data_IF_124746529004
#
_entry.id   IF_124746529004
#
_cell.length_a   1.000
_cell.length_b   1.000
_cell.length_c   1.000
_cell.angle_alpha   90.00
_cell.angle_beta   90.00
_cell.angle_gamma   90.00
#
_symmetry.space_group_name_H-M   'P 1'
#
loop_
_entity.id
_entity.type
_entity.pdbx_description
1 polymer ?
#
# COMPACT_ATOMS: atom_id res chain seq x y z
N UNK A 1 10.14 13.58 -6.80
CA UNK A 1 10.29 12.03 -6.98
C UNK A 1 10.59 11.56 -8.23
N UNK A 2 10.40 10.45 -8.98
CA UNK A 2 10.53 10.29 -10.13
C UNK A 2 9.97 8.71 -10.04
N UNK A 3 8.47 8.54 -11.43
CA UNK A 3 7.74 7.29 -11.24
C UNK A 3 8.21 6.14 -11.45
N UNK A 4 9.54 6.16 -12.13
CA UNK A 4 9.94 4.86 -12.53
C UNK A 4 11.08 4.23 -11.70
N UNK A 5 11.65 5.15 -10.38
CA UNK A 5 12.23 4.18 -9.46
C UNK A 5 11.28 4.68 -8.31
N UNK A 6 10.13 5.17 -8.61
CA UNK A 6 9.08 4.63 -7.28
C UNK A 6 8.67 3.09 -7.94
N UNK A 7 8.24 2.96 -9.26
CA UNK A 7 7.50 1.70 -9.57
C UNK A 7 8.81 0.89 -9.24
N UNK A 8 10.02 1.07 -9.88
CA UNK A 8 10.83 0.09 -9.55
C UNK A 8 11.35 -0.56 -7.92
N UNK A 9 11.21 0.21 -6.94
CA UNK A 9 11.34 0.34 -5.32
C UNK A 9 9.97 -0.64 -5.14
N UNK A 10 8.67 0.00 -5.69
CA UNK A 10 7.87 -1.42 -5.60
C UNK A 10 7.60 -2.96 -5.85
N UNK A 11 8.28 -2.79 -7.27
CA UNK A 11 8.54 -4.05 -7.70
C UNK A 11 9.30 -5.12 -6.73
N UNK A 12 10.34 -4.24 -6.19
CA UNK A 12 11.22 -5.44 -5.32
C UNK A 12 10.78 -5.24 -3.76
N UNK A 13 9.80 -4.46 -3.26
CA UNK A 13 9.36 -4.69 -2.29
C UNK A 13 8.36 -6.45 -2.55
N UNK A 14 7.57 -6.43 -3.77
CA UNK A 14 6.85 -7.27 -4.01
C UNK A 14 7.26 -8.76 -4.61
N UNK A 15 8.88 -8.65 -4.49
CA UNK A 15 9.45 -10.04 -4.65
C UNK A 15 9.46 -10.62 -3.81
N UNK A 16 9.15 -10.18 -2.41
CA UNK A 16 8.64 -10.70 -1.26
C UNK A 16 7.63 -11.37 -0.94
N UNK A 17 6.36 -10.48 -1.64
CA UNK A 17 5.32 -10.94 -1.34
C UNK A 17 4.29 -10.26 -2.77
N UNK A 18 3.70 -10.98 -3.63
CA UNK A 18 3.21 -10.51 -5.07
C UNK A 18 1.65 -10.33 -4.35
N UNK A 19 1.69 -8.79 -5.33
CA UNK A 19 0.44 -8.60 -5.71
C UNK A 19 -0.38 -9.74 -6.39
N UNK A 20 -1.55 -10.37 -5.55
CA UNK A 20 -2.49 -10.71 -6.24
C UNK A 20 -3.59 -9.97 -7.05
N UNK A 21 -3.55 -9.74 -8.38
CA UNK A 21 -3.98 -8.97 -9.23
C UNK A 21 -5.22 -9.59 -10.38
N UNK A 22 -5.37 -11.13 -9.72
CA UNK A 22 -6.75 -11.72 -10.97
C UNK A 22 -8.07 -11.17 -10.66
N UNK A 23 -8.35 -10.94 -12.01
CA UNK A 23 -9.41 -10.83 -11.96
C UNK A 23 -9.93 -8.99 -12.24
N UNK A 24 -8.33 -8.48 -12.07
CA UNK A 24 -8.53 -7.04 -12.72
C UNK A 24 -8.32 -6.92 -13.81
N UNK A 25 -8.85 -5.58 -14.68
CA UNK A 25 -8.14 -5.58 -16.12
C UNK A 25 -6.71 -4.79 -16.24
N UNK A 26 -6.04 -4.91 -15.09
CA UNK A 26 -4.73 -4.09 -15.65
C UNK A 26 -3.62 -5.05 -14.15
N UNK A 27 -2.25 -5.55 -15.14
CA UNK A 27 -1.22 -6.11 -14.32
C UNK A 27 -0.35 -5.50 -13.47
N UNK A 28 0.31 -6.13 -12.80
CA UNK A 28 1.16 -5.46 -11.63
C UNK A 28 2.36 -4.44 -12.27
N UNK A 29 2.90 -4.21 -13.42
CA UNK A 29 3.55 -3.74 -13.87
C UNK A 29 2.91 -2.24 -14.47
N UNK A 30 1.19 -2.34 -15.21
CA UNK A 30 0.38 -1.24 -14.74
C UNK A 30 0.02 -0.93 -14.01
N UNK A 31 -0.21 -1.14 -12.88
CA UNK A 31 -0.56 -1.09 -11.42
C UNK A 31 0.03 -0.25 -10.65
N UNK A 32 1.62 -0.79 -10.89
CA UNK A 32 3.01 0.10 -10.38
C UNK A 32 2.84 1.28 -10.91
N UNK A 33 2.87 1.56 -12.25
CA UNK A 33 3.10 2.41 -13.29
C UNK A 33 2.49 3.19 -13.10
N UNK A 34 0.77 3.41 -12.74
CA UNK A 34 -0.22 4.22 -12.19
C UNK A 34 0.54 4.64 -10.73
N UNK A 35 0.05 3.85 -9.98
CA UNK A 35 -0.18 4.41 -8.63
C UNK A 35 1.92 4.85 -7.89
N UNK A 36 2.70 5.05 -8.94
CA UNK A 36 4.30 5.62 -9.16
C UNK A 36 3.88 6.99 -9.52
N UNK A 37 3.17 7.09 -10.64
CA UNK A 37 2.78 8.34 -10.85
C UNK A 37 1.62 9.23 -10.15
N UNK A 38 0.81 8.38 -9.49
CA UNK A 38 0.18 9.42 -8.80
C UNK A 38 0.79 9.36 -7.33
N UNK A 39 1.68 8.95 -6.83
CA UNK A 39 2.51 9.34 -6.09
C UNK A 39 3.31 10.54 -6.14
N UNK A 40 3.81 10.68 -7.16
CA UNK A 40 4.72 11.74 -7.41
C UNK A 40 4.03 12.71 -7.74
N UNK A 41 2.41 12.51 -8.48
CA UNK A 41 1.68 13.87 -8.50
C UNK A 41 1.72 15.01 -7.27
N UNK A 42 0.92 13.56 -5.89
CA UNK A 42 1.27 14.14 -4.75
C UNK A 42 2.16 14.92 -4.14
N UNK A 43 3.95 14.34 -4.31
CA UNK A 43 4.54 14.91 -3.62
C UNK A 43 4.89 16.34 -4.53
N UNK A 44 4.93 16.66 -5.72
CA UNK A 44 4.73 17.61 -6.37
C UNK A 44 3.30 18.68 -6.33
N UNK A 45 2.57 18.49 -5.59
CA UNK A 45 1.33 19.15 -5.31
C UNK A 45 1.51 19.78 -3.86
N UNK A 46 2.91 18.47 -2.94
CA UNK A 46 2.98 19.36 -1.70
C UNK A 46 3.83 20.01 -1.79
N UNK A 47 5.17 19.85 -2.70
CA UNK A 47 5.95 20.83 -3.34
C UNK A 47 5.92 22.31 -3.37
N UNK A 48 4.77 22.13 -3.98
CA UNK A 48 4.00 23.26 -4.64
C UNK A 48 3.34 24.07 -3.52
N UNK A 49 3.17 23.55 -2.53
CA UNK A 49 2.27 24.13 -1.41
C UNK A 49 3.41 24.81 -0.22
N UNK A 50 4.78 24.90 -0.73
CA UNK A 50 5.91 24.90 0.05
C UNK A 50 6.66 23.56 1.29
N UNK A 51 6.17 22.94 1.29
CA UNK A 51 6.99 21.91 1.74
C UNK A 51 8.07 21.40 1.88
N UNK A 52 8.92 21.31 2.56
CA UNK A 52 10.53 20.68 2.29
C UNK A 52 10.43 19.24 2.49
N UNK A 53 11.87 18.58 2.48
CA UNK A 53 11.19 17.10 1.97
C UNK A 53 11.26 16.17 3.01
N UNK A 54 11.56 17.10 4.27
CA UNK A 54 10.97 16.08 5.32
C UNK A 54 9.43 16.05 5.83
N UNK A 55 9.09 17.19 5.84
CA UNK A 55 7.45 17.46 5.76
C UNK A 55 6.85 16.77 4.77
N UNK A 56 7.21 16.60 3.41
CA UNK A 56 6.62 15.52 2.51
C UNK A 56 7.05 14.22 2.66
N UNK A 57 8.21 13.57 3.06
CA UNK A 57 8.04 12.31 3.42
C UNK A 57 7.38 12.06 4.87
N UNK A 58 7.18 12.77 6.12
CA UNK A 58 5.95 12.72 6.95
C UNK A 58 4.64 12.73 6.14
N UNK A 59 4.21 12.90 5.70
CA UNK A 59 2.83 12.90 4.86
C UNK A 59 2.96 12.10 4.44
N UNK A 60 3.94 11.91 3.36
CA UNK A 60 3.55 10.65 2.43
C UNK A 60 3.87 9.33 3.06
N UNK A 61 4.78 9.15 4.11
CA UNK A 61 4.82 7.90 5.21
C UNK A 61 2.94 7.80 5.82
N UNK A 62 2.57 8.35 5.71
CA UNK A 62 1.13 8.69 6.74
C UNK A 62 0.22 8.41 5.89
N UNK A 63 0.29 9.07 4.66
CA UNK A 63 -1.09 8.04 3.24
C UNK A 63 -0.28 6.65 3.08
N UNK A 64 0.71 6.39 3.22
CA UNK A 64 0.99 4.85 3.19
C UNK A 64 0.31 3.99 4.26
N UNK A 65 1.09 4.32 5.77
CA UNK A 65 0.13 3.83 6.76
C UNK A 65 -1.17 3.86 6.62
N UNK A 66 -1.77 4.87 6.17
CA UNK A 66 -3.05 5.01 6.13
C UNK A 66 -3.63 3.84 4.88
N UNK A 67 -3.72 3.84 4.23
CA UNK A 67 -3.62 2.79 2.55
C UNK A 67 -3.62 1.23 3.73
N UNK A 68 -2.50 0.64 4.44
CA UNK A 68 -2.46 -0.08 4.90
C UNK A 68 -3.12 -0.60 5.80
N UNK A 69 -3.56 0.09 6.42
CA UNK A 69 -5.01 -0.30 7.40
C UNK A 69 -6.05 -0.38 6.84
N UNK A 70 -6.25 0.43 5.58
CA UNK A 70 -7.55 0.39 4.27
C UNK A 70 -7.08 -1.53 4.06
N UNK A 71 -6.03 -1.58 3.75
CA UNK A 71 -6.02 -3.46 3.16
C UNK A 71 -6.00 -4.35 4.40
N UNK A 72 -5.62 -4.13 5.10
CA UNK A 72 -5.75 -4.95 6.26
C UNK A 72 -7.29 -4.58 6.81
N UNK A 73 -8.08 -3.68 6.92
CA UNK A 73 -9.61 -3.81 6.43
C UNK A 73 -10.30 -4.64 6.14
N UNK A 74 -9.98 -4.57 4.58
CA UNK A 74 -10.22 -5.51 3.44
C UNK A 74 -9.82 -7.01 3.60
N UNK A 75 -8.26 -7.30 4.27
CA UNK A 75 -8.03 -8.60 4.69
C UNK A 75 -9.31 -9.34 5.70
N UNK A 76 -9.30 -8.54 6.51
CA UNK A 76 -10.23 -8.90 7.94
C UNK A 76 -11.75 -9.06 7.58
N UNK A 77 -12.54 -8.43 6.29
CA UNK A 77 -13.12 -8.55 5.72
C UNK A 77 -13.37 -9.80 5.24
N UNK A 78 -12.05 -9.92 4.07
CA UNK A 78 -12.24 -11.50 3.46
C UNK A 78 -12.17 -12.79 4.46
N UNK A 79 -11.28 -12.54 5.08
CA UNK A 79 -10.81 -13.64 6.37
C UNK A 79 -12.38 -14.12 7.27
N UNK A 80 -12.75 -12.95 7.60
CA UNK A 80 -14.70 -13.05 8.27
C UNK A 80 -15.59 -13.80 7.44
N UNK A 81 -15.43 -13.90 5.93
CA UNK A 81 -16.41 -14.38 5.15
C UNK A 81 -15.48 -15.87 4.82
N UNK A 82 -14.26 -15.62 5.01
CA UNK A 82 -13.77 -16.91 3.73
C UNK A 82 -13.25 -18.39 4.61
N UNK A 83 -13.02 -17.40 6.27
CA UNK A 83 -12.01 -18.93 6.99
C UNK A 83 -12.97 -18.86 8.44
N UNK A 84 -12.20 -20.63 8.93
CA UNK A 84 -12.40 -20.61 9.96
C UNK A 84 -11.99 -19.70 11.05
N UNK A 85 -13.12 -19.20 12.03
CA UNK A 85 -13.10 -18.11 12.98
C UNK A 85 -12.39 -18.15 13.89
N UNK A 86 -11.27 -19.94 14.06
CA UNK A 86 -10.67 -20.17 15.05
C UNK A 86 -8.89 -19.58 14.41
N UNK A 87 -8.95 -19.87 13.26
CA UNK A 87 -7.40 -19.33 12.48
C UNK A 87 -7.16 -17.12 12.61
N UNK A 88 -8.38 -17.02 12.33
CA UNK A 88 -8.34 -15.51 12.07
C UNK A 88 -8.15 -15.10 13.71
N UNK A 89 -8.64 -15.28 14.69
CA UNK A 89 -8.42 -15.18 16.11
C UNK A 89 -6.97 -15.72 16.79
N UNK A 90 -6.41 -16.59 15.86
CA UNK A 90 -4.68 -17.29 16.14
C UNK A 90 -4.18 -15.90 15.64
N UNK A 91 -4.19 -15.30 14.09
CA UNK A 91 -3.71 -14.38 13.58
C UNK A 91 -3.85 -13.14 14.29
N UNK A 92 -4.69 -12.41 14.58
CA UNK A 92 -5.06 -11.13 15.72
C UNK A 92 -4.08 -11.32 16.65
N UNK A 93 -4.17 -12.32 17.38
CA UNK A 93 -3.85 -12.39 18.66
C UNK A 93 -2.08 -12.07 18.85
N UNK A 94 -1.41 -12.62 17.57
CA UNK A 94 0.00 -12.46 16.76
C UNK A 94 0.42 -11.01 17.18
N UNK A 95 -0.69 -10.37 17.13
CA UNK A 95 -0.22 -8.61 16.85
C UNK A 95 -0.93 -8.04 18.12
N UNK A 96 -1.35 -8.80 18.69
CA UNK A 96 -1.56 -8.39 20.15
C UNK A 96 -2.99 -7.95 20.24
N UNK A 97 -4.26 -8.03 19.43
CA UNK A 97 -5.24 -8.02 19.40
C UNK A 97 -6.39 -9.17 20.00
N UNK A 98 -7.26 -8.60 20.88
CA UNK A 98 -8.15 -9.25 21.59
C UNK A 98 -9.28 -9.29 20.60
#
# INVERSE_FOLDING_TARGET
>A
MNPKSVAALMADIELEDPLDLAGLAIDEAGARSLMAAHFCEIDERLSAQGLDSDARLEIMAAIAAHTMVENLALHYARLKHDTDPGEFRAWMRRYGMH
#
